data_IF_249477363199
#
_entry.id   IF_249477363199
#
_cell.length_a   1.000
_cell.length_b   1.000
_cell.length_c   1.000
_cell.angle_alpha   90.00
_cell.angle_beta   90.00
_cell.angle_gamma   90.00
#
_symmetry.space_group_name_H-M   'P 1'
#
loop_
_entity.id
_entity.type
_entity.pdbx_description
1 polymer ?
#
# COMPACT_ATOMS: atom_id res chain seq x y z
N UNK A 1 -26.38 -8.03 -17.19
CA UNK A 1 -24.82 -8.38 -18.15
C UNK A 1 -24.35 -6.72 -17.93
N UNK A 2 -25.34 -5.76 -18.72
CA UNK A 2 -24.58 -4.02 -18.82
C UNK A 2 -23.80 -3.86 -17.71
N UNK A 3 -24.51 -4.02 -16.68
CA UNK A 3 -24.69 -3.20 -15.39
C UNK A 3 -23.13 -3.72 -14.75
N UNK A 4 -23.37 -5.55 -14.77
CA UNK A 4 -22.09 -6.22 -13.95
C UNK A 4 -20.57 -6.01 -14.89
N UNK A 5 -21.07 -5.46 -16.40
CA UNK A 5 -19.93 -5.33 -17.17
C UNK A 5 -19.04 -3.63 -16.45
N UNK A 6 -20.17 -2.55 -16.65
CA UNK A 6 -19.98 -1.81 -15.69
C UNK A 6 -19.45 -1.62 -14.43
N UNK A 7 -19.54 -2.56 -13.52
CA UNK A 7 -18.82 -2.44 -12.18
C UNK A 7 -17.48 -3.09 -12.28
N UNK A 8 -17.41 -3.79 -12.94
CA UNK A 8 -15.72 -3.67 -13.53
C UNK A 8 -14.96 -3.03 -14.28
N UNK A 9 -15.66 -2.09 -14.37
CA UNK A 9 -15.05 -0.88 -15.13
C UNK A 9 -14.78 -0.11 -13.73
N UNK A 10 -15.21 0.55 -12.87
CA UNK A 10 -15.29 0.87 -11.48
C UNK A 10 -14.11 0.12 -10.87
N UNK A 11 -14.04 -0.46 -10.75
CA UNK A 11 -13.29 -1.20 -9.84
C UNK A 11 -11.85 -1.19 -10.80
N UNK A 12 -11.73 -1.32 -12.38
CA UNK A 12 -11.03 -0.83 -12.94
C UNK A 12 -9.64 0.22 -13.02
N UNK A 13 -10.94 1.30 -13.01
CA UNK A 13 -10.78 2.33 -12.46
C UNK A 13 -10.29 2.78 -11.55
N UNK A 14 -10.37 2.08 -10.52
CA UNK A 14 -10.26 2.18 -8.92
C UNK A 14 -8.55 1.95 -8.45
N UNK A 15 -8.71 0.60 -9.45
CA UNK A 15 -7.42 0.30 -9.28
C UNK A 15 -5.78 0.75 -9.82
N UNK A 16 -6.67 1.51 -11.16
CA UNK A 16 -5.90 2.12 -12.04
C UNK A 16 -5.16 3.57 -11.19
N UNK A 17 -6.35 4.27 -10.37
CA UNK A 17 -6.36 5.19 -9.85
C UNK A 17 -4.57 5.17 -8.43
N UNK A 18 -5.57 4.19 -8.17
CA UNK A 18 -4.27 3.35 -6.75
C UNK A 18 -3.04 3.16 -6.90
N UNK A 19 -2.70 2.58 -8.63
CA UNK A 19 -1.57 2.42 -9.21
C UNK A 19 -0.52 3.59 -9.10
N UNK A 20 -1.69 4.87 -10.07
CA UNK A 20 -1.09 5.94 -10.44
C UNK A 20 -0.75 6.89 -8.46
N UNK A 21 -1.17 6.98 -7.59
CA UNK A 21 -1.34 7.41 -6.28
C UNK A 21 -0.22 6.52 -5.89
N UNK A 22 0.50 5.43 -6.31
CA UNK A 22 1.34 4.67 -5.80
C UNK A 22 2.98 5.26 -6.60
N UNK A 23 2.72 5.49 -7.25
CA UNK A 23 4.01 6.04 -7.98
C UNK A 23 4.20 7.66 -7.82
N UNK A 24 3.04 8.02 -7.99
CA UNK A 24 3.08 9.41 -7.21
C UNK A 24 3.61 9.27 -6.01
N UNK A 25 3.23 8.72 -4.88
CA UNK A 25 3.99 8.74 -3.46
C UNK A 25 5.34 8.47 -3.77
N UNK A 26 5.55 7.11 -4.43
CA UNK A 26 6.96 7.28 -4.72
C UNK A 26 7.93 7.99 -5.05
N UNK A 27 7.94 8.93 -5.81
CA UNK A 27 8.46 10.22 -6.64
C UNK A 27 8.20 11.03 -5.58
N UNK A 28 7.00 11.53 -4.26
CA UNK A 28 7.20 12.57 -3.48
C UNK A 28 8.24 12.06 -2.14
N UNK A 29 8.08 10.82 -1.60
CA UNK A 29 9.18 10.16 -1.26
C UNK A 29 10.92 10.48 -1.49
N UNK A 30 10.91 10.36 -2.70
CA UNK A 30 12.64 10.72 -3.35
C UNK A 30 12.40 12.19 -3.17
N UNK A 31 11.74 12.86 -3.68
CA UNK A 31 11.78 14.27 -3.36
C UNK A 31 12.06 15.11 -2.22
N UNK A 32 11.23 14.60 -1.20
CA UNK A 32 11.14 14.81 -0.02
C UNK A 32 12.22 14.54 1.11
N UNK A 33 12.56 13.44 1.03
CA UNK A 33 13.42 12.58 1.43
C UNK A 33 14.86 12.73 1.26
N UNK A 34 15.38 13.67 -0.10
CA UNK A 34 16.37 13.12 -0.62
C UNK A 34 17.03 14.15 0.37
N UNK A 35 18.82 13.45 0.15
CA UNK A 35 19.84 13.69 1.24
C UNK A 35 19.48 13.83 2.66
N UNK A 36 18.54 13.45 3.15
CA UNK A 36 18.34 13.26 4.40
C UNK A 36 19.21 11.83 5.36
N UNK A 37 19.90 11.02 4.51
CA UNK A 37 20.99 9.78 4.98
C UNK A 37 19.99 8.70 4.66
N UNK A 38 18.42 8.81 4.16
CA UNK A 38 17.65 7.43 4.45
C UNK A 38 18.45 6.53 3.18
N UNK A 39 18.88 5.58 3.88
CA UNK A 39 19.55 4.11 3.64
C UNK A 39 18.47 3.68 2.14
N UNK A 40 17.84 3.83 2.35
CA UNK A 40 16.87 3.74 1.01
C UNK A 40 16.87 4.51 -0.15
N UNK A 41 17.28 5.82 -0.12
CA UNK A 41 17.73 6.73 -1.18
C UNK A 41 19.36 6.20 -1.74
N UNK A 42 20.02 5.73 -0.80
CA UNK A 42 21.31 6.24 -1.06
C UNK A 42 22.23 4.88 -1.61
N UNK A 43 21.34 3.29 -1.02
CA UNK A 43 21.61 2.64 -1.40
C UNK A 43 20.74 1.45 -2.83
N UNK A 44 21.95 1.47 -4.14
CA UNK A 44 21.51 0.88 -5.43
C UNK A 44 20.34 -0.02 -4.99
N UNK A 45 20.53 -1.32 -4.60
CA UNK A 45 19.93 -2.50 -4.27
C UNK A 45 18.23 -2.05 -3.46
N UNK A 46 18.28 -1.36 -2.59
CA UNK A 46 17.38 -1.10 -1.78
C UNK A 46 16.60 -0.67 -2.64
N UNK A 47 17.41 0.90 -2.96
CA UNK A 47 16.36 1.87 -4.08
C UNK A 47 15.52 1.05 -5.41
N UNK A 48 16.30 -0.17 -5.96
CA UNK A 48 15.51 -0.60 -7.26
C UNK A 48 14.70 -1.64 -6.76
N UNK A 49 14.95 -2.19 -5.14
CA UNK A 49 14.03 -3.50 -5.12
C UNK A 49 12.59 -2.68 -5.01
N UNK A 50 12.24 -1.56 -3.73
CA UNK A 50 11.39 -0.70 -3.77
C UNK A 50 11.15 -0.06 -5.41
N UNK A 51 11.70 0.61 -6.26
CA UNK A 51 11.08 0.87 -7.12
C UNK A 51 10.46 0.02 -8.10
N UNK A 52 10.78 -1.47 -7.96
CA UNK A 52 10.32 -2.39 -8.72
C UNK A 52 9.40 -2.90 -8.37
N UNK A 53 9.12 -3.37 -6.52
CA UNK A 53 7.75 -3.63 -5.90
C UNK A 53 6.78 -2.43 -5.99
N UNK A 54 6.92 -1.03 -5.90
CA UNK A 54 6.25 0.16 -6.67
C UNK A 54 5.79 0.00 -7.96
N UNK A 55 6.88 -0.23 -8.76
CA UNK A 55 5.79 -0.68 -9.99
C UNK A 55 5.53 -1.88 -10.48
N UNK A 56 5.09 -2.90 -9.68
CA UNK A 56 4.06 -4.01 -9.47
C UNK A 56 3.64 -4.12 -8.03
N UNK A 57 3.02 -3.03 -8.06
CA UNK A 57 2.16 -2.82 -6.99
C UNK A 57 0.69 -3.17 -7.38
N UNK A 58 0.27 -4.27 -6.25
CA UNK A 58 -1.06 -4.61 -6.11
C UNK A 58 -0.88 -5.80 -7.77
N UNK A 59 -0.67 -6.13 -8.36
CA UNK A 59 -0.35 -6.52 -9.18
C UNK A 59 -1.67 -7.91 -9.49
N UNK A 60 -1.38 -8.39 -8.42
CA UNK A 60 -2.23 -9.89 -8.02
C UNK A 60 -3.38 -9.72 -8.05
N UNK A 61 -4.28 -8.09 -8.06
CA UNK A 61 -5.57 -7.69 -7.98
C UNK A 61 -6.05 -7.82 -9.84
N UNK A 62 -5.33 -8.30 -10.42
CA UNK A 62 -5.82 -8.61 -11.61
C UNK A 62 -5.51 -10.38 -11.76
N UNK A 63 -5.59 -11.03 -10.69
CA UNK A 63 -5.54 -12.21 -10.97
C UNK A 63 -7.09 -13.34 -10.99
N UNK A 64 -7.20 -14.42 -10.78
CA UNK A 64 -8.34 -15.04 -11.04
C UNK A 64 -9.15 -15.33 -9.45
N UNK A 65 -8.06 -15.08 -8.20
CA UNK A 65 -8.01 -15.07 -6.73
C UNK A 65 -8.75 -13.98 -6.07
N UNK A 66 -8.52 -12.55 -6.91
CA UNK A 66 -8.69 -11.62 -6.03
C UNK A 66 -9.85 -10.73 -7.41
N UNK A 67 -9.34 -10.54 -8.47
CA UNK A 67 -10.40 -9.73 -9.61
C UNK A 67 -11.94 -9.98 -9.28
N UNK A 68 -12.43 -11.26 -9.46
CA UNK A 68 -13.90 -10.93 -9.46
C UNK A 68 -14.29 -10.34 -7.82
N UNK A 69 -13.43 -11.48 -6.57
CA UNK A 69 -13.63 -11.57 -5.30
C UNK A 69 -14.23 -9.73 -4.79
N UNK A 70 -12.69 -8.58 -5.09
CA UNK A 70 -12.55 -7.64 -4.71
C UNK A 70 -13.98 -6.95 -5.14
N UNK A 71 -13.87 -7.13 -6.74
CA UNK A 71 -15.20 -6.32 -7.94
C UNK A 71 -16.66 -6.62 -7.01
N UNK A 72 -16.80 -7.40 -6.28
CA UNK A 72 -18.59 -8.24 -5.58
C UNK A 72 -18.10 -7.62 -4.86
N UNK A 73 -16.80 -7.66 -3.40
CA UNK A 73 -17.39 -6.80 -2.63
C UNK A 73 -17.22 -5.56 -2.72
N UNK A 74 -16.93 -4.68 -3.18
CA UNK A 74 -16.51 -3.36 -2.74
C UNK A 74 -17.13 -2.51 -4.19
N UNK A 75 -17.77 -3.08 -5.31
CA UNK A 75 -18.56 -2.87 -6.62
C UNK A 75 -19.24 -3.58 -6.68
N UNK A 76 -20.44 -4.22 -5.77
CA UNK A 76 -21.34 -4.99 -6.51
C UNK A 76 -22.47 -4.58 -7.18
N UNK A 77 -22.94 -5.55 -7.91
CA UNK A 77 -23.72 -4.99 -9.26
C UNK A 77 -25.39 -5.09 -8.40
N UNK A 78 -26.48 -4.63 -8.75
CA UNK A 78 -27.89 -4.67 -8.15
C UNK A 78 -28.11 -6.04 -8.09
N UNK A 79 -28.69 -6.27 -7.06
CA UNK A 79 -29.11 -7.73 -6.55
C UNK A 79 -27.99 -9.09 -6.24
N UNK A 80 -26.53 -8.84 -6.59
CA UNK A 80 -25.58 -9.20 -6.11
C UNK A 80 -25.21 -9.55 -5.02
N UNK A 81 -25.52 -10.53 -4.39
CA UNK A 81 -24.95 -10.58 -2.95
C UNK A 81 -23.51 -10.49 -2.85
N UNK A 82 -22.80 -9.97 -1.74
CA UNK A 82 -21.72 -9.80 -1.17
C UNK A 82 -20.96 -10.92 -0.54
N UNK A 83 -20.28 -11.81 -1.26
CA UNK A 83 -19.78 -12.94 -0.23
C UNK A 83 -18.17 -12.80 0.67
N UNK A 84 -18.39 -12.32 1.58
CA UNK A 84 -17.37 -12.48 2.72
C UNK A 84 -16.62 -13.24 2.78
N UNK A 85 -16.59 -14.62 2.61
CA UNK A 85 -15.54 -15.50 2.45
C UNK A 85 -14.77 -15.88 1.66
N UNK A 86 -15.32 -15.42 0.05
CA UNK A 86 -14.46 -15.22 -1.08
C UNK A 86 -13.55 -13.91 -1.47
N UNK A 87 -14.36 -12.61 -0.39
CA UNK A 87 -13.77 -11.56 -0.18
C UNK A 87 -12.34 -12.25 1.11
N UNK A 88 -12.60 -12.35 2.05
CA UNK A 88 -11.55 -13.04 3.08
C UNK A 88 -10.53 -13.57 2.58
N UNK A 89 -10.57 -14.98 1.89
CA UNK A 89 -9.64 -15.79 0.87
C UNK A 89 -9.19 -14.58 -0.17
N UNK A 90 -9.74 -14.17 -0.93
CA UNK A 90 -9.07 -12.70 -1.64
C UNK A 90 -7.92 -11.71 -0.78
N UNK A 91 -8.59 -11.29 0.18
CA UNK A 91 -7.54 -10.55 0.81
C UNK A 91 -6.16 -10.95 1.47
N UNK A 92 -6.32 -12.63 1.76
CA UNK A 92 -5.18 -13.54 2.63
C UNK A 92 -4.49 -13.47 0.94
N UNK A 93 -5.03 -13.95 -0.34
CA UNK A 93 -4.05 -14.21 -0.91
C UNK A 93 -3.24 -12.63 -1.56
N UNK A 94 -3.98 -11.94 -1.46
CA UNK A 94 -3.28 -10.34 -1.77
C UNK A 94 -2.14 -10.32 -0.68
N UNK A 95 -2.64 -10.12 0.51
CA UNK A 95 -1.36 -9.97 1.50
C UNK A 95 -0.38 -10.76 1.48
N UNK A 96 -0.37 -11.93 0.93
CA UNK A 96 0.56 -12.87 1.13
C UNK A 96 1.27 -12.99 -0.56
N UNK A 97 0.64 -12.04 -1.34
CA UNK A 97 1.50 -11.96 -3.18
C UNK A 97 2.11 -10.38 -2.80
N UNK A 98 1.42 -9.57 -2.08
CA UNK A 98 2.28 -7.69 -2.00
C UNK A 98 2.62 -7.65 -0.61
N UNK A 99 4.52 -7.56 -0.19
CA UNK A 99 5.05 -7.44 1.08
C UNK A 99 5.08 -6.21 1.60
N UNK A 100 4.72 -5.09 1.00
CA UNK A 100 4.50 -3.97 1.66
C UNK A 100 3.25 -4.64 2.34
N UNK A 101 2.12 -5.28 2.75
CA UNK A 101 1.53 -5.23 4.12
C UNK A 101 2.10 -5.78 5.03
N UNK A 102 2.01 -4.92 6.19
CA UNK A 102 2.70 -5.70 8.03
C UNK A 102 2.51 -6.84 8.56
N UNK A 103 1.14 -7.37 7.73
CA UNK A 103 0.73 -8.53 8.39
C UNK A 103 1.84 -10.26 7.72
N UNK A 104 1.63 -9.87 6.50
CA UNK A 104 3.00 -10.24 6.23
C UNK A 104 4.55 -10.14 5.93
N UNK A 105 5.05 -9.09 6.32
CA UNK A 105 6.72 -9.10 6.20
C UNK A 105 7.24 -8.86 7.63
N UNK A 106 6.71 -8.58 8.43
CA UNK A 106 6.47 -8.82 9.64
C UNK A 106 6.91 -9.96 9.86
N UNK A 107 5.98 -11.23 9.75
CA UNK A 107 6.23 -12.56 10.37
C UNK A 107 7.12 -13.52 8.98
N UNK A 108 8.07 -13.05 8.03
CA UNK A 108 8.70 -13.79 6.86
C UNK A 108 9.91 -13.16 7.07
N UNK A 109 9.97 -11.65 6.89
CA UNK A 109 11.25 -10.66 6.16
C UNK A 109 11.13 -9.88 7.81
N UNK A 110 11.14 -9.63 8.97
CA UNK A 110 11.44 -8.87 10.11
C UNK A 110 12.95 -8.62 10.17
N UNK A 111 13.54 -9.94 9.78
CA UNK A 111 14.88 -10.08 10.25
C UNK A 111 15.81 -9.82 9.17
N UNK A 112 14.79 -9.93 7.76
CA UNK A 112 15.68 -9.71 6.29
C UNK A 112 16.85 -8.52 6.44
N UNK A 113 17.87 -8.69 5.75
CA UNK A 113 18.91 -7.05 5.63
C UNK A 113 18.43 -6.08 5.29
N UNK A 114 17.15 -6.47 4.44
CA UNK A 114 16.22 -5.51 3.59
C UNK A 114 15.01 -5.13 4.02
N UNK A 115 14.35 -5.24 4.89
CA UNK A 115 13.08 -5.35 5.43
C UNK A 115 12.68 -3.36 5.48
N UNK A 116 13.67 -2.68 5.42
CA UNK A 116 13.67 -1.37 5.42
C UNK A 116 12.56 -1.12 4.03
N UNK A 117 12.93 -1.85 2.86
CA UNK A 117 11.93 -1.72 1.61
C UNK A 117 10.52 -2.09 1.83
N UNK A 118 10.03 -2.73 2.77
CA UNK A 118 8.76 -3.09 2.78
C UNK A 118 8.09 -1.61 3.78
N UNK A 119 8.81 -1.29 4.56
CA UNK A 119 8.50 -0.66 5.44
C UNK A 119 8.22 1.07 4.32
N UNK A 120 8.96 0.97 3.65
CA UNK A 120 8.84 2.20 2.35
C UNK A 120 8.00 2.44 1.58
N UNK A 121 7.66 1.06 1.05
CA UNK A 121 6.57 0.07 0.03
C UNK A 121 5.41 0.51 0.48
N UNK A 122 5.12 -0.12 2.06
CA UNK A 122 3.71 0.34 2.86
C UNK A 122 3.64 1.75 3.31
N UNK A 123 4.88 2.78 3.22
CA UNK A 123 4.54 4.10 3.50
C UNK A 123 3.64 4.35 2.01
N UNK A 124 4.34 4.09 1.43
CA UNK A 124 3.96 4.27 -0.47
C UNK A 124 2.44 4.45 -0.46
N UNK A 125 2.27 2.95 0.10
CA UNK A 125 0.83 2.25 -0.09
C UNK A 125 -0.34 3.06 1.06
N UNK A 126 0.12 3.71 1.89
CA UNK A 126 -0.51 4.38 2.66
C UNK A 126 -0.99 5.90 2.53
N UNK A 127 0.20 6.11 1.86
CA UNK A 127 0.60 8.00 1.16
C UNK A 127 -0.32 7.58 -0.07
N UNK A 128 -0.61 6.72 -0.78
CA UNK A 128 -1.24 6.36 -2.07
C UNK A 128 -3.01 6.59 -1.93
N UNK A 129 -3.41 5.78 -0.84
CA UNK A 129 -5.06 5.70 -0.32
C UNK A 129 -5.06 6.63 0.46
N UNK A 130 -4.23 8.00 0.87
CA UNK A 130 -4.59 9.42 1.51
C UNK A 130 -4.60 10.15 0.68
N UNK A 131 -3.89 10.13 -0.65
CA UNK A 131 -4.44 10.67 -1.47
C UNK A 131 -6.06 10.82 -2.32
N UNK A 132 -6.60 9.40 -2.21
CA UNK A 132 -7.94 9.06 -2.33
C UNK A 132 -8.65 9.69 -1.60
N UNK A 133 -8.51 9.58 -0.30
CA UNK A 133 -9.34 9.53 1.11
C UNK A 133 -9.51 11.32 1.72
N UNK A 134 -7.98 11.60 1.36
CA UNK A 134 -7.69 13.11 1.99
C UNK A 134 -7.69 13.05 3.26
N UNK A 135 -6.68 12.29 3.79
CA UNK A 135 -5.60 12.25 5.07
C UNK A 135 -4.32 11.83 4.74
N UNK A 136 -3.67 11.69 5.51
CA UNK A 136 -2.02 11.75 5.43
C UNK A 136 -1.33 10.19 6.46
N UNK A 137 -0.54 9.46 5.87
CA UNK A 137 -0.26 8.41 6.51
C UNK A 137 0.29 7.97 7.78
N UNK A 138 0.26 9.24 8.06
CA UNK A 138 0.95 9.62 9.87
C UNK A 138 -0.83 9.76 10.28
N UNK A 139 -1.34 10.20 10.41
CA UNK A 139 -2.68 10.45 10.40
C UNK A 139 -4.01 8.32 10.51
N UNK A 140 -3.40 8.27 9.28
CA UNK A 140 -3.86 6.73 9.08
C UNK A 140 -3.19 5.82 10.00
N UNK A 141 -1.37 5.87 10.45
CA UNK A 141 -1.36 4.73 11.53
C UNK A 141 -1.80 5.44 12.58
N UNK A 142 -1.50 6.72 13.24
CA UNK A 142 -2.24 7.10 14.38
C UNK A 142 -3.64 6.92 14.78
N UNK A 143 -5.04 6.75 13.82
CA UNK A 143 -6.00 6.43 13.80
C UNK A 143 -5.80 4.62 14.08
N UNK A 144 -5.00 4.07 13.73
CA UNK A 144 -4.73 2.52 13.48
C UNK A 144 -4.20 1.47 14.01
N UNK A 145 -3.08 2.19 14.67
CA UNK A 145 -2.30 1.53 15.35
C UNK A 145 -2.28 0.54 16.78
N UNK A 146 -3.55 0.99 17.50
CA UNK A 146 -3.78 -0.30 18.22
C UNK A 146 -4.32 -1.26 17.80
N UNK A 147 -3.94 -1.41 15.98
CA UNK A 147 -4.14 -2.69 15.11
C UNK A 147 -3.12 -3.16 14.10
N UNK A 148 -2.14 -2.62 14.12
CA UNK A 148 -1.07 -2.44 13.75
C UNK A 148 0.14 -2.72 14.15
N UNK A 149 0.72 -3.96 14.24
CA UNK A 149 1.82 -4.27 14.91
C UNK A 149 3.03 -4.55 14.34
N UNK A 150 4.20 -3.24 14.07
CA UNK A 150 5.22 -3.51 13.83
C UNK A 150 6.32 -2.88 15.45
N UNK A 151 7.68 -4.18 14.77
CA UNK A 151 8.85 -3.80 15.41
C UNK A 151 9.14 -2.48 15.41
N UNK A 152 9.96 -1.88 16.65
CA UNK A 152 10.39 -0.33 17.52
C UNK A 152 11.11 0.07 16.21
N UNK A 153 11.74 -0.31 15.75
CA UNK A 153 12.73 -0.23 14.08
C UNK A 153 12.09 0.53 13.17
N UNK A 154 11.28 -0.20 12.74
CA UNK A 154 9.97 0.18 11.72
C UNK A 154 9.30 1.43 12.20
N UNK A 155 8.76 1.64 13.28
CA UNK A 155 7.99 2.60 13.76
C UNK A 155 9.17 4.27 13.64
N UNK A 156 10.27 3.86 14.14
CA UNK A 156 11.22 4.90 13.98
C UNK A 156 11.36 5.08 12.56
N UNK A 157 11.73 4.60 11.67
CA UNK A 157 12.09 4.33 10.33
C UNK A 157 10.63 5.23 9.66
N UNK A 158 9.69 4.84 9.65
CA UNK A 158 8.28 5.07 9.49
C UNK A 158 8.09 6.79 10.31
N UNK A 159 8.34 6.94 11.09
CA UNK A 159 8.29 8.39 11.74
C UNK A 159 9.12 9.00 10.90
N UNK A 160 10.12 8.91 10.58
CA UNK A 160 11.49 9.76 10.02
C UNK A 160 11.21 9.99 8.43
N UNK A 161 10.16 8.89 7.83
CA UNK A 161 9.72 9.34 6.45
C UNK A 161 8.86 9.95 6.60
N UNK A 162 7.96 10.19 7.77
CA UNK A 162 6.37 11.04 7.83
C UNK A 162 7.13 12.49 8.07
N UNK A 163 8.18 12.62 8.77
CA UNK A 163 9.12 14.01 9.01
C UNK A 163 9.19 14.71 7.65
N UNK A 164 9.14 13.35 6.89
CA UNK A 164 9.85 14.14 5.27
C UNK A 164 8.55 14.69 4.49
N UNK A 165 7.47 13.79 4.54
CA UNK A 165 6.41 13.85 3.10
C UNK A 165 5.02 14.79 4.18
N UNK A 166 4.93 14.92 5.14
CA UNK A 166 4.07 15.36 6.53
C UNK A 166 4.78 16.05 7.54
N UNK A 167 5.22 17.57 6.44
CA UNK A 167 5.68 18.07 7.81
C UNK A 167 4.57 19.10 8.59
N UNK A 168 4.64 19.10 9.67
CA UNK A 168 4.19 19.82 10.28
C UNK A 168 3.97 21.45 10.07
N UNK A 169 2.83 21.61 9.50
CA UNK A 169 2.56 23.15 10.08
C UNK A 169 3.18 24.19 10.90
N UNK A 170 4.28 25.15 9.98
CA UNK A 170 4.54 25.83 11.50
C UNK A 170 3.72 27.06 11.82
N UNK A 171 3.34 26.54 12.77
CA UNK A 171 2.63 27.51 13.81
C UNK A 171 3.04 28.75 13.92
#
# INVERSE_FOLDING_TARGET
MLERIQKFREYLDYVERHYLNVQKAWLEIKLQCNGKGFRFLDDDFVYHSIAAGVKAHDLSKLSAQEFTQYRQWFFPSEGEEKDKAAFDSAWEHHKANNDHHWQTWTKKYENHPYADAFVVEMVVDWMAMGYEFGDTPRQYYENNKDKIDLPQWAIDLMYDIFDCVCPVESN
#
